data_IF_745774056999
#
_entry.id   IF_745774056999
#
_cell.length_a   1.000
_cell.length_b   1.000
_cell.length_c   1.000
_cell.angle_alpha   90.00
_cell.angle_beta   90.00
_cell.angle_gamma   90.00
#
_symmetry.space_group_name_H-M   'P 1'
#
loop_
_entity.id
_entity.type
_entity.pdbx_description
1 polymer ?
#
# COMPACT_ATOMS: atom_id res chain seq x y z
N UNK A 1 1.91 -10.70 -16.15
CA UNK A 1 2.70 -11.56 -16.49
C UNK A 1 2.59 -12.64 -17.69
N UNK A 2 1.76 -12.32 -18.30
CA UNK A 2 1.56 -13.31 -19.82
C UNK A 2 1.58 -12.25 -20.84
N UNK A 3 0.01 -11.69 -21.33
CA UNK A 3 0.04 -10.92 -22.39
C UNK A 3 1.00 -9.57 -22.24
N UNK A 4 1.38 -8.99 -21.32
CA UNK A 4 2.66 -7.77 -21.71
C UNK A 4 3.65 -8.31 -20.82
N UNK A 5 4.29 -9.29 -20.89
CA UNK A 5 5.39 -9.79 -21.54
C UNK A 5 5.29 -11.88 -21.30
N UNK A 6 5.49 -12.46 -20.31
CA UNK A 6 5.25 -14.02 -20.87
C UNK A 6 6.97 -15.03 -20.39
N UNK A 7 6.57 -16.11 -19.96
CA UNK A 7 7.85 -17.23 -19.59
C UNK A 7 7.30 -17.60 -18.28
N UNK A 8 8.54 -17.86 -17.70
CA UNK A 8 8.06 -18.06 -15.93
C UNK A 8 6.70 -17.67 -15.36
N UNK A 9 7.25 -15.90 -15.85
CA UNK A 9 5.96 -15.12 -15.21
C UNK A 9 6.55 -14.57 -13.75
N UNK A 10 5.24 -13.84 -13.29
CA UNK A 10 5.37 -13.19 -11.74
C UNK A 10 4.42 -14.05 -10.87
N UNK A 11 4.41 -15.39 -10.50
CA UNK A 11 3.77 -15.97 -9.24
C UNK A 11 3.73 -14.85 -7.92
N UNK A 12 4.86 -15.43 -8.02
CA UNK A 12 5.43 -14.92 -6.73
C UNK A 12 5.29 -13.17 -6.08
N UNK A 13 5.23 -12.11 -7.23
CA UNK A 13 4.75 -11.57 -7.08
C UNK A 13 3.36 -11.11 -6.29
N UNK A 14 2.57 -12.12 -6.96
CA UNK A 14 1.48 -12.09 -6.49
C UNK A 14 0.71 -12.94 -5.41
N UNK A 15 1.34 -14.11 -5.08
CA UNK A 15 1.25 -14.95 -4.32
C UNK A 15 1.48 -13.99 -2.81
N UNK A 16 2.61 -13.45 -2.60
CA UNK A 16 2.63 -12.39 -1.80
C UNK A 16 1.28 -11.86 -0.87
N UNK A 17 0.00 -11.30 -2.10
CA UNK A 17 -0.86 -10.86 -1.52
C UNK A 17 -1.91 -11.71 -1.29
N UNK A 18 -1.86 -12.65 -1.15
CA UNK A 18 -2.84 -13.98 -0.70
C UNK A 18 -2.45 -15.07 -0.44
N UNK A 19 -1.03 -15.28 0.29
CA UNK A 19 -0.18 -16.50 1.00
C UNK A 19 0.12 -15.98 2.08
N UNK A 20 0.31 -17.18 2.94
CA UNK A 20 0.90 -17.13 4.50
C UNK A 20 0.07 -15.78 5.35
N UNK A 21 -1.22 -15.31 5.45
CA UNK A 21 -2.24 -14.04 5.71
C UNK A 21 -1.08 -13.36 6.10
N UNK A 22 -0.17 -12.79 5.61
CA UNK A 22 0.95 -11.82 5.73
C UNK A 22 0.01 -10.32 6.13
N UNK A 23 -0.34 -10.28 4.63
CA UNK A 23 -1.36 -9.08 4.22
C UNK A 23 -2.78 -9.03 5.02
N UNK A 24 -3.20 -10.45 5.51
CA UNK A 24 -4.04 -10.32 6.41
C UNK A 24 -4.26 -9.87 7.91
N UNK A 25 -2.83 -9.87 8.37
CA UNK A 25 -2.12 -9.94 9.74
C UNK A 25 -2.29 -8.26 9.55
N UNK A 26 -1.63 -7.71 8.75
CA UNK A 26 -1.16 -6.24 8.76
C UNK A 26 -2.69 -5.67 8.31
N UNK A 27 -3.54 -5.41 7.64
CA UNK A 27 -4.29 -5.39 7.20
C UNK A 27 -5.66 -5.21 8.60
N UNK A 28 -5.58 -6.11 8.90
CA UNK A 28 -6.03 -6.08 10.47
C UNK A 28 -5.87 -5.72 11.85
N UNK A 29 -4.37 -5.39 12.02
CA UNK A 29 -3.90 -4.26 12.70
C UNK A 29 -4.09 -2.99 12.18
N UNK A 30 -4.56 -2.92 11.31
CA UNK A 30 -4.64 -1.41 10.70
C UNK A 30 -6.45 -0.96 10.91
N UNK A 31 -7.26 -2.30 10.92
CA UNK A 31 -8.87 -1.89 11.07
C UNK A 31 -8.94 -1.60 12.66
N UNK A 32 -8.27 -2.68 13.48
CA UNK A 32 -8.43 -2.43 14.50
C UNK A 32 -7.44 -1.31 15.60
N UNK A 33 -6.11 -0.93 14.71
CA UNK A 33 -5.93 0.53 15.26
C UNK A 33 -6.98 1.81 14.92
N UNK A 34 -7.38 1.79 13.63
CA UNK A 34 -8.78 3.15 13.04
C UNK A 34 -10.06 2.85 14.03
N UNK A 35 -10.39 1.23 14.48
CA UNK A 35 -11.28 1.43 15.65
C UNK A 35 -10.81 2.04 16.86
N UNK A 36 -9.74 1.98 17.19
CA UNK A 36 -9.27 2.40 18.58
C UNK A 36 -8.75 3.75 18.55
N UNK A 37 -8.26 4.25 17.92
CA UNK A 37 -8.08 5.33 17.60
C UNK A 37 -9.03 6.63 16.92
N UNK A 38 -9.65 6.76 16.00
CA UNK A 38 -10.66 7.30 15.13
C UNK A 38 -12.21 6.70 15.62
N UNK A 39 -12.05 6.00 16.45
CA UNK A 39 -13.50 5.42 16.67
C UNK A 39 -14.09 4.26 15.84
N UNK A 40 -14.32 4.76 14.84
CA UNK A 40 -15.56 3.27 14.01
C UNK A 40 -14.72 3.98 12.15
N UNK A 41 -15.35 2.56 11.40
CA UNK A 41 -14.91 2.73 10.17
C UNK A 41 -15.36 4.10 9.39
N UNK A 42 -15.26 4.29 8.20
CA UNK A 42 -16.52 4.97 7.12
C UNK A 42 -16.76 6.38 7.51
N UNK A 43 -16.28 7.05 9.08
CA UNK A 43 -17.08 8.14 9.37
C UNK A 43 -15.44 9.20 9.43
N UNK A 44 -14.34 8.44 9.23
CA UNK A 44 -13.25 9.82 9.51
C UNK A 44 -13.07 10.78 8.33
N UNK A 45 -12.66 11.70 8.94
CA UNK A 45 -12.52 12.76 7.19
C UNK A 45 -11.44 12.26 6.57
N UNK A 46 -10.97 12.48 5.38
CA UNK A 46 -10.07 11.93 4.23
C UNK A 46 -9.55 13.50 4.21
N UNK A 47 -8.47 13.45 5.31
CA UNK A 47 -7.24 15.21 5.33
C UNK A 47 -5.85 14.13 5.33
N UNK A 48 -5.11 14.73 5.08
CA UNK A 48 -3.80 14.50 4.72
C UNK A 48 -3.52 14.27 6.28
N UNK A 49 -3.84 14.61 7.16
CA UNK A 49 -3.45 14.57 8.73
C UNK A 49 -3.59 13.09 8.98
N UNK A 50 -4.91 12.47 9.05
CA UNK A 50 -5.79 11.22 9.04
C UNK A 50 -4.78 10.39 8.07
N UNK A 51 -4.74 10.48 6.52
CA UNK A 51 -3.68 9.59 6.13
C UNK A 51 -2.34 9.58 6.42
N UNK A 52 -2.01 10.75 7.23
CA UNK A 52 -0.54 10.59 7.15
C UNK A 52 -0.33 9.39 8.97
N UNK A 53 -1.57 9.83 9.75
CA UNK A 53 -1.52 9.52 10.84
C UNK A 53 -1.50 7.85 10.60
N UNK A 54 -2.92 7.23 9.63
CA UNK A 54 -2.98 5.62 9.57
C UNK A 54 -1.87 5.06 8.92
N UNK A 55 -1.11 5.64 7.46
CA UNK A 55 -0.05 4.85 7.38
C UNK A 55 0.76 4.91 7.05
N UNK A 56 1.22 6.10 8.33
CA UNK A 56 2.82 5.62 9.15
C UNK A 56 2.27 4.66 9.81
N UNK A 57 1.70 4.47 10.78
CA UNK A 57 1.65 3.68 11.70
C UNK A 57 1.13 2.00 11.45
N UNK A 58 0.46 2.20 10.16
CA UNK A 58 0.49 0.23 9.86
C UNK A 58 1.33 0.30 8.51
N UNK A 59 1.92 1.21 8.08
CA UNK A 59 3.88 0.60 7.31
C UNK A 59 4.82 0.45 8.55
N UNK A 60 5.08 1.34 9.36
CA UNK A 60 5.70 0.92 10.46
C UNK A 60 5.64 -0.17 10.89
N UNK A 61 3.89 -0.33 11.74
CA UNK A 61 4.13 -2.00 12.08
C UNK A 61 4.41 -3.35 11.43
N UNK A 62 4.30 -3.35 9.55
CA UNK A 62 4.55 -4.24 8.80
C UNK A 62 6.04 -4.39 8.50
N UNK A 63 7.03 -3.17 8.86
CA UNK A 63 8.14 -3.21 8.47
C UNK A 63 8.32 -4.10 10.29
N UNK A 64 7.95 -3.65 11.31
CA UNK A 64 8.49 -3.99 12.38
C UNK A 64 8.45 -5.38 12.27
N UNK A 65 6.87 -5.93 11.67
CA UNK A 65 7.06 -7.58 11.52
C UNK A 65 7.89 -8.64 10.53
N UNK A 66 8.00 -7.63 10.09
CA UNK A 66 9.44 -8.42 8.89
C UNK A 66 10.85 -8.28 9.59
N UNK A 67 10.98 -7.34 10.26
CA UNK A 67 12.41 -7.38 11.03
C UNK A 67 12.20 -7.98 12.35
N UNK A 68 11.27 -8.77 13.00
CA UNK A 68 10.96 -9.24 14.25
C UNK A 68 11.13 -11.13 13.16
N UNK A 69 10.32 -11.01 12.63
CA UNK A 69 10.35 -12.39 12.18
C UNK A 69 10.80 -12.54 11.14
N UNK A 70 12.25 -12.96 11.35
CA UNK A 70 13.25 -13.59 9.83
C UNK A 70 12.41 -14.49 8.80
N UNK A 71 11.78 -15.13 9.43
CA UNK A 71 10.77 -16.09 8.32
C UNK A 71 9.84 -15.63 7.53
N UNK A 72 9.19 -13.94 7.67
CA UNK A 72 8.48 -13.73 7.02
C UNK A 72 9.17 -12.78 6.07
N UNK A 73 10.41 -12.10 6.26
CA UNK A 73 11.26 -11.66 5.48
C UNK A 73 11.81 -12.17 4.40
N UNK A 74 12.19 -13.91 4.63
CA UNK A 74 12.33 -14.92 3.96
C UNK A 74 11.68 -15.20 3.00
N UNK A 75 10.24 -15.44 3.39
CA UNK A 75 9.19 -15.89 2.44
C UNK A 75 8.68 -14.52 1.48
N UNK A 76 9.09 -13.30 1.84
CA UNK A 76 8.76 -12.15 0.90
C UNK A 76 10.56 -11.90 0.62
N UNK A 77 10.83 -12.10 -0.06
CA UNK A 77 12.46 -12.03 -0.06
C UNK A 77 12.79 -10.95 -0.92
N UNK A 78 12.13 -10.66 -1.96
CA UNK A 78 11.74 -9.69 -3.10
C UNK A 78 10.88 -8.67 -2.23
N UNK A 79 11.49 -7.30 -2.27
CA UNK A 79 11.85 -6.42 -2.18
C UNK A 79 9.91 -5.45 -2.21
N UNK A 80 10.09 -5.51 -3.48
CA UNK A 80 8.42 -5.52 -4.28
C UNK A 80 7.03 -6.09 -3.52
N UNK A 81 7.52 -7.65 -3.44
CA UNK A 81 6.39 -8.20 -2.67
C UNK A 81 5.78 -7.26 -1.45
N UNK A 82 7.16 -7.29 -0.23
CA UNK A 82 6.63 -6.67 0.74
C UNK A 82 6.00 -4.83 0.41
N UNK A 83 7.03 -4.31 -0.54
CA UNK A 83 6.56 -2.81 -0.36
C UNK A 83 4.81 -2.74 -1.27
N UNK A 84 4.29 -3.75 -2.10
CA UNK A 84 2.87 -4.19 -2.00
C UNK A 84 2.14 -4.65 -0.90
N UNK A 85 2.58 -5.07 -0.23
CA UNK A 85 1.59 -5.52 1.14
C UNK A 85 1.69 -4.76 2.29
N UNK A 86 2.76 -4.26 2.06
CA UNK A 86 3.00 -2.86 3.45
C UNK A 86 1.51 -2.20 2.83
N UNK A 87 1.78 -1.46 1.47
CA UNK A 87 1.57 -0.40 1.04
C UNK A 87 -0.11 -0.96 0.96
N UNK A 88 -0.69 -1.68 0.54
CA UNK A 88 -2.03 -2.65 0.41
C UNK A 88 -2.22 -2.35 1.51
N UNK A 89 -1.81 -2.93 3.18
CA UNK A 89 -2.36 -2.53 4.39
C UNK A 89 -2.53 -1.44 4.74
N UNK A 90 -2.12 -0.30 4.15
CA UNK A 90 -1.72 1.05 4.84
C UNK A 90 -3.04 1.47 3.60
N UNK A 91 -3.07 1.91 3.00
CA UNK A 91 -3.89 1.67 1.59
C UNK A 91 -5.53 1.31 1.99
N UNK A 92 -5.61 -0.07 2.67
CA UNK A 92 -6.88 -0.24 2.42
C UNK A 92 -7.14 0.19 4.16
N UNK A 93 -6.00 0.35 5.25
CA UNK A 93 -6.72 0.74 6.17
C UNK A 93 -7.31 2.04 6.66
N UNK A 94 -6.50 3.08 5.24
CA UNK A 94 -7.40 4.13 5.13
C UNK A 94 -8.54 4.87 4.31
N UNK A 95 -8.93 3.90 3.37
CA UNK A 95 -10.10 3.52 2.71
C UNK A 95 -10.44 3.11 3.63
N UNK A 96 -10.88 2.06 4.86
CA UNK A 96 -11.76 1.87 5.80
C UNK A 96 -11.93 2.49 6.82
N UNK A 97 -11.10 3.68 7.08
CA UNK A 97 -11.52 4.86 8.15
C UNK A 97 -12.25 5.84 7.21
N UNK A 98 -11.91 6.25 6.08
CA UNK A 98 -12.28 7.53 5.41
C UNK A 98 -13.81 6.96 4.31
N UNK A 99 -13.95 6.29 3.70
CA UNK A 99 -14.82 5.74 3.06
C UNK A 99 -14.46 6.70 1.74
N UNK A 100 -13.25 6.33 1.63
CA UNK A 100 -12.55 7.05 -0.16
C UNK A 100 -11.58 6.43 -0.47
N UNK A 101 -11.82 6.33 -1.76
CA UNK A 101 -10.61 5.59 -2.39
C UNK A 101 -9.16 6.44 -2.75
N UNK A 102 -9.08 7.49 -2.90
CA UNK A 102 -8.21 8.44 -3.21
C UNK A 102 -7.52 9.32 -1.91
N UNK A 103 -8.43 8.91 -0.85
CA UNK A 103 -7.62 8.45 0.61
C UNK A 103 -6.34 7.41 0.63
N UNK A 104 -7.38 6.49 0.22
CA UNK A 104 -6.82 4.98 0.07
C UNK A 104 -5.19 4.90 -0.52
N UNK A 105 -5.48 5.75 -1.84
CA UNK A 105 -4.36 5.96 -2.49
C UNK A 105 -3.11 6.80 -1.96
N UNK A 106 -3.67 7.72 -1.28
CA UNK A 106 -2.52 8.37 -0.81
C UNK A 106 -2.16 7.56 0.42
N UNK A 107 -2.41 6.91 0.76
CA UNK A 107 -1.76 6.25 2.06
C UNK A 107 -1.12 5.10 1.61
N UNK A 108 -1.31 4.69 0.17
CA UNK A 108 -0.57 3.95 -0.26
C UNK A 108 0.62 4.21 -0.40
N UNK A 109 0.79 5.33 -0.98
CA UNK A 109 2.26 6.17 -1.79
C UNK A 109 2.72 6.66 -0.63
N UNK A 110 2.09 7.05 0.58
CA UNK A 110 2.68 7.35 1.82
C UNK A 110 3.53 6.08 2.21
N UNK A 111 2.93 5.07 2.00
CA UNK A 111 3.45 3.86 2.83
C UNK A 111 4.71 3.65 1.57
N UNK A 112 4.42 3.69 0.71
CA UNK A 112 5.73 3.30 -0.23
C UNK A 112 7.29 4.36 0.34
N UNK A 113 6.72 5.30 0.44
CA UNK A 113 7.73 6.78 0.86
C UNK A 113 8.18 6.13 2.00
N UNK A 114 7.46 6.16 3.22
CA UNK A 114 8.07 5.35 4.27
C UNK A 114 8.76 4.17 4.25
N UNK A 115 8.90 3.23 3.82
CA UNK A 115 9.40 1.94 3.24
C UNK A 115 10.75 2.26 2.78
N UNK A 116 10.59 2.97 1.44
CA UNK A 116 12.11 3.58 0.77
C UNK A 116 12.98 3.83 1.86
N UNK A 117 12.30 5.02 2.43
CA UNK A 117 13.81 5.31 3.65
C UNK A 117 13.61 4.60 4.65
N UNK A 118 13.17 3.92 5.37
CA UNK A 118 13.27 3.17 6.22
C UNK A 118 14.27 2.35 6.06
N UNK A 119 14.13 1.41 4.88
CA UNK A 119 15.02 0.40 4.36
C UNK A 119 15.98 0.30 3.61
N UNK A 120 16.16 1.50 2.85
CA UNK A 120 16.66 2.10 1.92
C UNK A 120 17.08 1.27 0.72
N UNK A 121 15.81 0.89 0.20
CA UNK A 121 14.74 0.16 -0.54
C UNK A 121 13.72 -0.30 -0.69
N UNK A 122 13.05 -0.36 -1.93
CA UNK A 122 11.61 -0.74 -1.94
C UNK A 122 11.54 -1.85 -3.12
N UNK A 123 10.99 -1.50 -3.84
CA UNK A 123 10.99 -2.91 -4.88
C UNK A 123 12.21 -2.71 -6.23
N UNK A 124 11.96 -3.70 -7.54
CA UNK A 124 12.62 -3.70 -8.43
C UNK A 124 12.75 -2.32 -9.40
N UNK A 125 13.43 -2.10 -10.06
CA UNK A 125 13.76 -1.56 -11.49
C UNK A 125 12.78 -0.77 -11.83
N UNK A 126 12.22 0.38 -11.97
CA UNK A 126 11.25 0.91 -11.75
C UNK A 126 9.64 0.40 -11.51
N UNK A 127 9.94 -0.07 -10.15
CA UNK A 127 8.53 -0.47 -9.67
C UNK A 127 7.55 0.74 -9.56
N UNK A 128 8.81 1.55 -8.47
CA UNK A 128 8.38 3.06 -8.14
C UNK A 128 7.63 3.98 -8.64
N UNK A 129 8.03 3.64 -10.58
CA UNK A 129 7.48 4.84 -11.10
C UNK A 129 6.07 5.47 -10.78
N UNK A 130 4.93 4.82 -10.68
CA UNK A 130 3.61 5.07 -10.56
C UNK A 130 4.01 5.55 -8.72
N UNK A 131 4.74 5.34 -8.24
CA UNK A 131 4.29 5.51 -6.40
C UNK A 131 5.14 6.69 -6.34
N UNK A 132 6.50 7.31 -7.16
CA UNK A 132 7.04 8.84 -7.35
C UNK A 132 5.78 9.74 -8.07
N UNK A 133 5.15 9.32 -8.54
CA UNK A 133 4.43 9.88 -9.61
C UNK A 133 2.94 9.87 -8.90
N UNK A 134 3.13 9.18 -7.73
CA UNK A 134 1.25 9.28 -6.95
C UNK A 134 0.74 10.07 -6.23
N UNK A 135 1.77 10.62 -5.34
CA UNK A 135 1.12 11.69 -4.76
C UNK A 135 0.59 12.75 -5.36
N UNK A 136 1.47 12.86 -6.48
CA UNK A 136 0.93 14.40 -6.94
C UNK A 136 -0.24 14.06 -8.19
N UNK A 137 -0.40 12.76 -8.40
CA UNK A 137 -1.93 12.08 -9.31
C UNK A 137 -3.23 11.93 -8.17
N UNK A 138 -3.04 11.47 -7.23
CA UNK A 138 -3.80 11.03 -6.28
C UNK A 138 -5.14 12.24 -6.14
N UNK A 139 -4.99 13.15 -6.71
CA UNK A 139 -5.90 14.19 -5.92
C UNK A 139 -5.90 15.53 -7.68
N UNK A 140 -5.09 14.95 -8.55
CA UNK A 140 -5.03 15.60 -9.49
C UNK A 140 -6.01 15.93 -9.95
N UNK A 141 -6.53 17.23 -11.14
CA UNK A 141 -8.03 17.18 -12.14
C UNK A 141 -7.38 17.15 -13.57
N UNK A 142 -6.10 17.11 -13.69
CA UNK A 142 -5.94 16.97 -15.28
C UNK A 142 -6.33 16.07 -16.47
N UNK A 143 -6.33 16.35 -17.00
CA UNK A 143 -7.11 15.05 -18.02
C UNK A 143 -6.75 13.40 -17.82
N UNK A 144 -5.21 13.75 -18.28
CA UNK A 144 -4.36 12.05 -18.01
C UNK A 144 -4.00 11.57 -16.46
N UNK A 145 -4.69 12.67 -15.33
CA UNK A 145 -4.10 12.59 -14.20
C UNK A 145 -5.37 12.34 -13.21
N UNK A 146 -6.73 13.18 -13.45
CA UNK A 146 -7.06 13.40 -12.32
C UNK A 146 -8.44 11.97 -12.30
N UNK A 147 -8.50 10.80 -11.79
CA UNK A 147 -9.15 10.10 -11.51
C UNK A 147 -9.53 9.49 -10.22
N UNK A 148 -10.70 9.06 -10.02
CA UNK A 148 -11.16 8.84 -8.63
C UNK A 148 -10.73 7.27 -8.73
N UNK A 149 -10.31 6.66 -7.62
CA UNK A 149 -9.62 5.70 -7.59
C UNK A 149 -10.61 4.28 -8.26
N UNK A 150 -11.92 3.89 -8.18
CA UNK A 150 -12.78 3.34 -8.42
C UNK A 150 -12.81 3.20 -10.59
N UNK A 151 -12.41 4.20 -10.31
CA UNK A 151 -12.64 4.65 -12.05
C UNK A 151 -11.36 4.19 -13.15
N UNK A 152 -10.12 3.95 -12.09
CA UNK A 152 -8.76 4.20 -12.43
C UNK A 152 -8.59 2.31 -12.98
N UNK A 153 -8.06 1.78 -13.07
CA UNK A 153 -7.41 0.74 -14.28
C UNK A 153 -6.14 0.14 -14.79
N UNK A 154 -5.79 -0.91 -15.04
CA UNK A 154 -4.38 -1.57 -15.79
C UNK A 154 -3.76 -0.46 -17.23
N UNK A 155 -5.06 0.94 -17.30
CA UNK A 155 -4.69 1.64 -18.35
C UNK A 155 -4.68 3.26 -17.79
N UNK A 156 -4.65 3.46 -16.37
CA UNK A 156 -4.53 4.42 -16.46
C UNK A 156 -2.69 4.70 -16.58
N UNK A 157 -2.67 6.08 -17.07
CA UNK A 157 -0.68 6.34 -17.19
C UNK A 157 -0.01 6.38 -15.89
#
# INVERSE_FOLDING_TARGET
GSYMSGGVGFTQYATAAYTDNILDDYTTYGVDYVKKKHGALGKVKATQDVINDIATEVTLYGMEQYEEYPTALESHFGGSQRASVLAAASGISTSLATANSNAGLNGWYMSMLAHKEGWSRLGFFGYDLQDQCGSANSMSIRPDEGLVGELRGPNYP
#
